data_IF_634966140197
#
_entry.id   IF_634966140197
#
_cell.length_a   1.000
_cell.length_b   1.000
_cell.length_c   1.000
_cell.angle_alpha   90.00
_cell.angle_beta   90.00
_cell.angle_gamma   90.00
#
_symmetry.space_group_name_H-M   'P 1'
#
loop_
_entity.id
_entity.type
_entity.pdbx_description
1 polymer ?
#
# COMPACT_ATOMS: atom_id res chain seq x y z
N UNK A 1 -3.76 -40.95 -7.93
CA UNK A 1 -3.46 -40.58 -6.39
C UNK A 1 -4.25 -39.68 -6.02
N UNK A 2 -4.82 -39.67 -4.67
CA UNK A 2 -5.93 -38.33 -4.64
C UNK A 2 -4.62 -36.83 -4.25
N UNK A 3 -4.90 -35.90 -5.41
CA UNK A 3 -4.43 -34.99 -5.75
C UNK A 3 -3.95 -33.70 -4.48
N UNK A 4 -2.96 -34.02 -3.80
CA UNK A 4 -2.53 -33.75 -2.70
C UNK A 4 -2.08 -32.40 -2.88
N UNK A 5 -2.55 -31.09 -3.14
CA UNK A 5 -1.57 -30.40 -2.78
C UNK A 5 -0.75 -29.75 -1.40
N UNK A 6 0.75 -29.23 -2.10
CA UNK A 6 1.81 -29.37 -1.20
C UNK A 6 1.13 -28.67 -0.20
N UNK A 7 1.92 -29.02 1.19
CA UNK A 7 1.83 -28.90 2.53
C UNK A 7 2.79 -28.90 2.73
N UNK A 8 3.11 -27.90 4.25
CA UNK A 8 4.27 -27.84 4.57
C UNK A 8 5.60 -26.87 3.47
N UNK A 9 7.02 -27.15 4.19
CA UNK A 9 8.00 -26.90 3.04
C UNK A 9 8.10 -28.14 2.76
N UNK A 10 8.79 -27.73 1.41
CA UNK A 10 9.36 -28.34 0.13
C UNK A 10 10.77 -28.45 -0.18
N UNK A 11 11.83 -28.58 0.75
CA UNK A 11 12.86 -28.73 0.17
C UNK A 11 13.79 -29.37 -0.64
N UNK A 12 12.93 -30.48 -0.65
CA UNK A 12 13.79 -31.36 -2.34
C UNK A 12 12.53 -31.52 -3.27
N UNK A 13 12.20 -29.97 -3.62
CA UNK A 13 11.76 -29.77 -4.64
C UNK A 13 12.45 -29.51 -6.30
N UNK A 14 12.31 -30.32 -7.02
CA UNK A 14 13.07 -30.17 -8.04
C UNK A 14 12.39 -29.80 -9.45
N UNK A 15 12.36 -28.25 -9.79
CA UNK A 15 11.65 -27.68 -10.85
C UNK A 15 12.04 -28.49 -12.26
N UNK A 16 11.31 -28.79 -13.11
CA UNK A 16 11.39 -28.79 -14.48
C UNK A 16 12.27 -27.78 -14.82
N UNK A 17 12.66 -27.94 -16.25
CA UNK A 17 13.30 -27.22 -17.20
C UNK A 17 12.78 -26.05 -17.13
N UNK A 18 11.28 -25.89 -17.95
CA UNK A 18 10.61 -25.01 -18.19
C UNK A 18 10.00 -24.15 -17.03
N UNK A 19 10.02 -24.62 -15.99
CA UNK A 19 9.61 -24.27 -14.95
C UNK A 19 10.74 -22.97 -14.06
N UNK A 20 12.09 -24.01 -14.16
CA UNK A 20 13.24 -23.03 -13.93
C UNK A 20 13.25 -21.78 -14.97
N UNK A 21 13.10 -21.85 -16.14
CA UNK A 21 12.73 -20.31 -16.67
C UNK A 21 11.65 -19.34 -16.42
N UNK A 22 10.86 -20.06 -16.18
CA UNK A 22 9.79 -19.27 -15.78
C UNK A 22 10.19 -18.63 -14.27
N UNK A 23 10.93 -19.36 -13.50
CA UNK A 23 11.74 -18.86 -11.92
C UNK A 23 12.53 -18.16 -12.51
N UNK A 24 13.70 -18.29 -13.33
CA UNK A 24 14.45 -16.46 -13.62
C UNK A 24 13.78 -15.36 -14.39
N UNK A 25 12.98 -16.00 -15.17
CA UNK A 25 11.78 -14.57 -15.21
C UNK A 25 11.27 -13.90 -13.70
N UNK A 26 10.33 -14.67 -13.30
CA UNK A 26 10.51 -14.30 -11.99
C UNK A 26 11.57 -13.27 -10.51
N UNK A 27 12.68 -14.30 -10.47
CA UNK A 27 13.73 -13.39 -10.17
C UNK A 27 14.23 -11.93 -10.76
N UNK A 28 14.07 -12.28 -12.16
CA UNK A 28 14.60 -10.75 -13.23
C UNK A 28 13.38 -9.44 -11.99
N UNK A 29 12.32 -10.23 -12.12
CA UNK A 29 11.19 -9.42 -11.76
C UNK A 29 11.26 -8.82 -10.06
N UNK A 30 11.78 -9.56 -8.94
CA UNK A 30 12.17 -9.23 -7.51
C UNK A 30 13.45 -9.03 -7.51
N UNK A 31 14.68 -8.19 -8.53
CA UNK A 31 15.83 -8.02 -8.52
C UNK A 31 14.71 -6.87 -9.19
N UNK A 32 14.52 -6.33 -10.50
CA UNK A 32 14.31 -4.89 -10.80
C UNK A 32 13.60 -4.33 -9.93
N UNK A 33 12.72 -4.81 -8.98
CA UNK A 33 11.85 -4.23 -8.08
C UNK A 33 12.34 -4.52 -6.14
N UNK A 34 13.62 -4.71 -6.17
CA UNK A 34 14.00 -5.05 -5.23
C UNK A 34 13.95 -3.91 -3.67
N UNK A 35 13.55 -2.89 -4.25
CA UNK A 35 13.31 -1.29 -3.40
C UNK A 35 11.94 -1.49 -2.84
N UNK A 36 10.79 -1.92 -3.79
CA UNK A 36 9.89 -2.41 -3.81
C UNK A 36 8.98 -3.36 -2.99
N UNK A 37 10.04 -4.61 -2.37
CA UNK A 37 9.40 -5.35 -2.20
C UNK A 37 8.72 -5.44 -0.78
N UNK A 38 8.10 -6.62 -0.23
CA UNK A 38 7.15 -7.44 -0.73
C UNK A 38 6.26 -7.06 -1.72
N UNK A 39 6.51 -7.63 -3.40
CA UNK A 39 5.84 -7.62 -4.13
C UNK A 39 3.75 -8.72 -4.05
N UNK A 40 2.81 -7.69 -4.33
CA UNK A 40 1.69 -9.17 -4.78
C UNK A 40 2.25 -10.11 -6.13
N UNK A 41 2.05 -10.92 -5.35
CA UNK A 41 1.71 -12.14 -6.36
C UNK A 41 0.69 -11.91 -7.83
N UNK A 42 0.13 -10.58 -7.68
CA UNK A 42 -0.58 -10.08 -9.26
C UNK A 42 0.12 -9.46 -9.51
N UNK A 43 1.00 -8.07 -9.03
CA UNK A 43 2.03 -7.61 -9.54
C UNK A 43 3.13 -8.57 -10.29
N UNK A 44 3.56 -9.23 -10.05
CA UNK A 44 4.46 -10.31 -10.30
C UNK A 44 4.08 -10.95 -11.64
N UNK A 45 3.21 -11.42 -11.52
CA UNK A 45 2.33 -12.02 -12.81
C UNK A 45 2.20 -10.84 -14.23
N UNK A 46 1.95 -9.81 -13.75
CA UNK A 46 1.59 -8.24 -14.65
C UNK A 46 3.12 -8.49 -15.34
N UNK A 47 4.03 -8.01 -14.36
CA UNK A 47 5.50 -7.91 -14.92
C UNK A 47 5.50 -8.71 -15.91
N UNK A 48 5.70 -9.87 -15.56
CA UNK A 48 5.96 -11.37 -16.56
C UNK A 48 5.04 -11.25 -17.90
N UNK A 49 3.13 -10.68 -17.84
CA UNK A 49 2.62 -9.89 -18.87
C UNK A 49 3.27 -9.14 -19.40
N UNK A 50 3.61 -7.66 -19.00
CA UNK A 50 4.50 -6.92 -19.68
C UNK A 50 5.92 -6.70 -20.01
N UNK A 51 6.63 -8.09 -19.54
CA UNK A 51 7.57 -8.32 -20.13
C UNK A 51 7.52 -9.57 -21.12
N UNK A 52 6.81 -9.55 -22.07
CA UNK A 52 5.88 -11.02 -23.03
C UNK A 52 6.29 -12.35 -22.68
N UNK A 53 6.79 -12.46 -21.35
CA UNK A 53 7.00 -13.73 -20.78
C UNK A 53 5.33 -14.94 -20.64
N UNK A 54 4.62 -14.16 -20.30
CA UNK A 54 3.31 -14.58 -19.83
C UNK A 54 1.88 -13.73 -20.89
N UNK A 55 0.67 -14.34 -20.86
CA UNK A 55 -0.23 -13.91 -21.45
C UNK A 55 -1.49 -13.50 -20.54
N UNK A 56 -2.11 -12.79 -20.66
CA UNK A 56 -3.24 -12.04 -19.81
C UNK A 56 -3.95 -12.82 -19.39
N UNK A 57 -3.55 -14.00 -19.15
CA UNK A 57 -5.15 -15.07 -18.81
C UNK A 57 -5.14 -15.78 -18.08
N UNK A 58 -6.16 -16.42 -17.32
CA UNK A 58 -6.49 -16.48 -15.68
C UNK A 58 -6.02 -17.48 -15.38
N UNK A 59 -5.51 -18.64 -16.85
CA UNK A 59 -4.92 -20.02 -16.35
C UNK A 59 -3.11 -19.47 -15.97
N UNK A 60 -3.05 -18.41 -17.25
CA UNK A 60 -1.25 -17.74 -16.12
C UNK A 60 -0.92 -17.36 -15.01
N UNK A 61 -2.25 -16.83 -14.94
CA UNK A 61 -2.38 -15.81 -13.10
C UNK A 61 -2.00 -17.23 -11.94
N UNK A 62 -3.12 -18.41 -12.53
CA UNK A 62 -3.09 -19.99 -11.17
C UNK A 62 -1.83 -20.17 -11.14
N UNK A 63 -1.36 -19.95 -12.27
CA UNK A 63 0.04 -20.99 -12.72
C UNK A 63 1.01 -20.39 -11.83
N UNK A 64 1.10 -18.84 -12.10
CA UNK A 64 1.71 -18.46 -11.25
C UNK A 64 1.85 -18.63 -9.70
N UNK A 65 0.83 -18.37 -9.00
CA UNK A 65 -0.06 -18.57 -7.79
C UNK A 65 0.52 -19.90 -7.43
N UNK A 66 0.27 -21.17 -7.83
CA UNK A 66 1.19 -22.41 -7.71
C UNK A 66 2.65 -22.35 -8.03
N UNK A 67 2.99 -21.78 -8.56
CA UNK A 67 4.41 -21.76 -8.78
C UNK A 67 5.77 -20.98 -7.65
N UNK A 68 5.05 -19.80 -7.18
CA UNK A 68 5.21 -19.10 -6.15
C UNK A 68 5.26 -19.55 -4.93
N UNK A 69 3.92 -20.30 -4.68
CA UNK A 69 3.61 -20.71 -3.76
C UNK A 69 4.34 -22.11 -3.06
N UNK A 70 4.97 -22.74 -4.01
CA UNK A 70 5.90 -24.04 -4.58
C UNK A 70 7.85 -23.49 -4.04
N UNK A 71 7.58 -22.37 -5.05
CA UNK A 71 9.24 -21.26 -4.61
C UNK A 71 9.46 -21.23 -3.37
N UNK A 72 8.03 -20.68 -3.02
CA UNK A 72 8.48 -20.39 -1.33
C UNK A 72 8.66 -21.43 -0.19
N UNK A 73 7.41 -21.88 -0.71
CA UNK A 73 7.43 -23.43 0.53
C UNK A 73 9.10 -24.67 0.26
N UNK A 74 9.71 -24.29 -0.95
CA UNK A 74 11.29 -24.69 -1.47
C UNK A 74 12.30 -23.90 -0.57
N UNK A 75 12.15 -23.08 -0.27
CA UNK A 75 13.24 -21.96 0.02
C UNK A 75 13.84 -21.00 -0.88
N UNK A 76 13.03 -21.24 -2.01
CA UNK A 76 13.78 -20.51 -3.17
C UNK A 76 13.88 -19.26 -3.54
N UNK A 77 12.76 -18.68 -2.63
CA UNK A 77 11.89 -17.22 -2.74
C UNK A 77 11.82 -16.89 -1.40
N UNK A 78 12.79 -16.01 -0.54
CA UNK A 78 12.09 -15.80 0.85
C UNK A 78 10.67 -15.32 0.66
N UNK A 79 10.02 -15.77 2.28
CA UNK A 79 8.63 -15.02 2.12
C UNK A 79 8.32 -13.82 2.24
N UNK A 80 9.29 -12.98 2.43
CA UNK A 80 9.54 -11.67 2.89
C UNK A 80 9.59 -11.13 1.23
N UNK A 81 9.50 -11.79 0.43
CA UNK A 81 9.82 -11.07 -1.09
C UNK A 81 8.34 -11.43 -1.34
N UNK A 82 7.35 -12.11 -1.12
CA UNK A 82 6.21 -12.00 -1.89
C UNK A 82 4.79 -11.98 -0.61
N UNK A 83 4.25 -10.78 -0.78
CA UNK A 83 3.40 -10.90 0.31
C UNK A 83 2.08 -11.50 -0.77
N UNK A 84 0.77 -12.03 -0.06
CA UNK A 84 -0.65 -12.94 -0.06
C UNK A 84 -1.60 -12.65 0.76
N UNK A 85 -0.94 -11.78 2.34
CA UNK A 85 -1.79 -11.36 3.34
C UNK A 85 -2.55 -11.03 3.44
N UNK A 86 -4.19 -11.88 3.87
CA UNK A 86 -4.83 -11.01 3.70
C UNK A 86 -5.75 -11.44 5.67
N UNK A 87 -4.62 -12.41 6.70
CA UNK A 87 -4.90 -12.55 7.91
C UNK A 87 -4.33 -11.06 8.85
N UNK A 88 -5.20 -10.16 9.08
CA UNK A 88 -5.27 -9.80 10.74
C UNK A 88 -5.02 -10.76 11.91
N UNK A 89 -4.12 -10.58 12.01
CA UNK A 89 -4.03 -10.72 13.81
C UNK A 89 -3.33 -10.05 14.53
N UNK A 90 -3.88 -10.03 15.65
CA UNK A 90 -3.74 -9.31 16.80
C UNK A 90 -3.44 -10.03 17.50
N UNK A 91 -1.84 -9.85 17.79
CA UNK A 91 -0.90 -9.92 19.66
C UNK A 91 -1.29 -9.41 20.81
N UNK A 92 -1.76 -9.93 21.93
CA UNK A 92 -2.42 -9.33 23.23
C UNK A 92 -0.68 -9.00 23.70
N UNK A 93 -0.22 -7.41 23.69
CA UNK A 93 0.63 -7.04 24.10
C UNK A 93 0.83 -8.01 25.55
N UNK A 94 1.87 -8.48 25.75
CA UNK A 94 2.28 -9.28 27.23
C UNK A 94 4.11 -8.68 27.47
N UNK A 95 4.29 -9.09 28.51
CA UNK A 95 5.99 -8.84 29.08
C UNK A 95 6.05 -10.04 29.44
N UNK A 96 7.22 -10.63 29.59
CA UNK A 96 7.77 -11.99 30.57
C UNK A 96 8.32 -11.44 31.69
N UNK A 97 8.51 -9.98 31.70
CA UNK A 97 9.07 -9.59 33.79
C UNK A 97 8.86 -7.75 33.06
N UNK A 98 9.71 -7.71 34.42
CA UNK A 98 10.15 -6.42 34.25
C UNK A 98 10.75 -5.80 33.03
N UNK A 99 12.18 -6.54 33.35
CA UNK A 99 12.80 -6.08 32.42
C UNK A 99 12.99 -6.55 30.66
N UNK A 100 11.66 -6.79 30.36
CA UNK A 100 11.07 -7.48 29.32
C UNK A 100 10.48 -5.97 28.92
N UNK A 101 9.34 -5.42 29.86
CA UNK A 101 8.68 -4.46 29.89
C UNK A 101 9.70 -3.24 29.84
N UNK A 102 10.74 -3.03 30.31
CA UNK A 102 12.29 -2.12 30.42
C UNK A 102 12.20 -2.32 29.00
N UNK A 103 12.51 -2.98 28.48
CA UNK A 103 12.98 -3.53 27.01
C UNK A 103 11.97 -3.00 25.93
N UNK A 104 10.44 -3.28 26.01
CA UNK A 104 9.43 -2.51 25.63
C UNK A 104 9.51 -0.91 25.70
N UNK A 105 9.29 -0.41 26.57
CA UNK A 105 9.53 0.88 27.04
C UNK A 105 10.84 1.36 26.09
N UNK A 106 11.89 1.09 26.26
CA UNK A 106 13.00 1.63 25.17
C UNK A 106 12.42 1.75 24.01
N UNK A 107 12.30 0.70 22.95
CA UNK A 107 11.52 -0.10 21.93
C UNK A 107 10.38 1.56 21.75
N UNK A 108 9.61 1.69 22.19
CA UNK A 108 8.72 2.49 22.43
C UNK A 108 8.82 4.17 21.99
N UNK A 109 9.94 4.18 22.91
CA UNK A 109 10.78 5.71 23.17
C UNK A 109 11.27 5.94 21.71
N UNK A 110 12.25 5.29 21.26
CA UNK A 110 12.87 5.04 20.15
C UNK A 110 11.83 5.02 18.89
N UNK A 111 10.55 4.19 19.10
CA UNK A 111 9.67 4.86 17.68
C UNK A 111 8.83 5.94 18.07
N UNK A 112 9.44 6.73 18.80
CA UNK A 112 8.14 7.86 19.36
C UNK A 112 8.16 8.60 17.87
N UNK A 113 6.84 9.41 17.73
CA UNK A 113 6.77 9.75 16.20
C UNK A 113 5.93 11.18 16.95
N UNK A 114 5.81 12.42 16.45
CA UNK A 114 5.05 13.26 16.03
C UNK A 114 3.96 13.34 15.11
N UNK A 115 3.40 13.50 15.01
CA UNK A 115 2.06 13.88 13.64
C UNK A 115 2.86 14.68 13.40
N UNK A 116 3.65 14.07 11.73
CA UNK A 116 3.87 14.97 10.71
C UNK A 116 3.38 15.64 9.80
N UNK A 117 2.03 15.37 9.64
CA UNK A 117 1.13 16.69 9.16
C UNK A 117 0.40 17.14 10.10
N UNK A 118 1.40 17.69 11.01
CA UNK A 118 0.92 18.89 11.91
C UNK A 118 1.51 20.32 11.36
N UNK A 119 0.76 21.15 11.28
CA UNK A 119 0.58 22.30 10.91
C UNK A 119 1.06 22.41 9.32
N UNK A 120 0.67 21.29 8.41
CA UNK A 120 1.05 21.83 7.72
C UNK A 120 -0.56 22.14 6.87
N UNK A 121 -0.72 22.97 5.54
CA UNK A 121 -1.79 23.56 5.07
C UNK A 121 -3.23 22.71 4.86
N UNK A 122 -2.51 21.39 4.31
CA UNK A 122 -3.52 20.29 3.88
C UNK A 122 -2.98 19.25 4.93
N UNK A 123 -4.25 18.39 4.93
CA UNK A 123 -4.01 16.67 5.68
C UNK A 123 -3.91 15.61 4.48
N UNK A 124 -3.37 15.09 4.34
CA UNK A 124 -3.67 14.29 2.95
C UNK A 124 -3.64 12.59 3.39
N UNK A 125 -4.89 12.00 2.98
CA UNK A 125 -4.94 10.51 3.31
C UNK A 125 -4.89 9.53 1.80
N UNK A 126 -4.52 8.34 1.68
CA UNK A 126 -4.26 7.81 0.61
C UNK A 126 -5.35 6.79 1.16
N UNK A 127 -6.03 6.39 0.05
CA UNK A 127 -7.04 5.31 -0.36
C UNK A 127 -6.98 3.86 -1.35
N UNK A 128 -6.57 2.71 -1.05
CA UNK A 128 -6.21 1.86 -2.13
C UNK A 128 -7.15 0.40 -1.87
N UNK A 129 -7.93 0.81 -3.00
CA UNK A 129 -8.89 -0.41 -3.72
C UNK A 129 -8.77 -2.15 -2.66
N UNK A 130 -7.29 -2.15 -3.50
CA UNK A 130 -6.74 -3.31 -3.24
C UNK A 130 -6.53 -3.53 -2.10
N UNK A 131 -6.14 -3.96 -0.81
CA UNK A 131 -5.25 -4.36 0.05
C UNK A 131 -4.11 -4.72 0.75
N UNK A 132 -3.93 -5.59 -0.57
CA UNK A 132 -2.78 -6.18 -1.28
C UNK A 132 -1.80 -5.52 -1.27
N UNK A 133 -1.65 -4.00 -1.72
CA UNK A 133 -0.85 -3.07 -2.10
C UNK A 133 -0.66 -2.17 -1.15
N UNK A 134 -1.61 -1.85 -0.19
CA UNK A 134 -1.37 -1.24 1.39
C UNK A 134 0.11 -1.14 1.49
N UNK A 135 0.71 -2.34 2.15
CA UNK A 135 2.44 -1.86 2.79
C UNK A 135 3.30 -0.89 1.61
N UNK A 136 3.27 -1.32 0.34
CA UNK A 136 3.93 -0.84 -0.52
C UNK A 136 3.54 0.38 -0.91
N UNK A 137 2.35 1.09 -0.43
CA UNK A 137 2.07 2.51 -0.46
C UNK A 137 2.86 3.12 0.60
N UNK A 138 2.42 1.81 1.81
CA UNK A 138 2.89 2.62 3.07
C UNK A 138 4.47 2.88 3.42
N UNK A 139 5.11 2.09 2.80
CA UNK A 139 6.57 2.19 2.76
C UNK A 139 6.85 4.05 2.08
N UNK A 140 6.10 3.77 0.82
CA UNK A 140 5.78 5.46 0.47
C UNK A 140 5.96 6.62 1.11
N UNK A 141 4.49 6.59 1.86
CA UNK A 141 3.80 7.43 2.81
C UNK A 141 4.44 8.07 3.99
N UNK A 142 4.88 6.38 4.70
CA UNK A 142 5.23 6.99 6.08
C UNK A 142 6.49 7.79 6.57
N UNK A 143 7.12 7.92 5.68
CA UNK A 143 8.14 9.03 5.77
C UNK A 143 7.16 10.52 6.55
N UNK A 144 6.28 10.59 5.48
CA UNK A 144 5.44 11.79 5.65
C UNK A 144 4.66 11.80 6.47
N UNK A 145 4.26 10.96 7.53
CA UNK A 145 2.86 10.30 8.13
C UNK A 145 1.64 10.71 7.53
N UNK A 146 1.28 9.93 6.32
CA UNK A 146 0.74 10.23 5.60
C UNK A 146 -0.04 8.85 5.96
N UNK A 147 -1.62 8.69 5.95
CA UNK A 147 -2.00 7.27 6.60
C UNK A 147 -2.62 6.50 5.01
N UNK A 148 -2.34 5.19 5.09
CA UNK A 148 -2.88 4.42 3.86
C UNK A 148 -4.10 3.63 4.42
N UNK A 149 -5.38 3.65 3.55
CA UNK A 149 -6.35 3.12 4.41
C UNK A 149 -6.54 1.84 2.97
N UNK A 150 -7.52 0.92 3.49
CA UNK A 150 -7.74 -0.20 2.60
C UNK A 150 -9.13 0.24 2.17
N UNK A 151 -9.41 0.00 0.92
CA UNK A 151 -10.75 0.52 0.28
C UNK A 151 -12.21 -0.10 1.07
N UNK A 152 -11.95 -1.12 1.36
CA UNK A 152 -12.87 -1.92 2.70
C UNK A 152 -13.19 -1.26 3.49
N UNK A 153 -11.71 -1.40 4.48
CA UNK A 153 -11.92 -0.48 5.74
C UNK A 153 -12.43 0.85 5.25
N UNK A 154 -11.66 1.85 4.29
CA UNK A 154 -12.62 3.19 3.86
C UNK A 154 -13.40 3.42 3.67
N UNK A 155 -14.36 2.15 3.19
CA UNK A 155 -15.25 2.65 2.41
C UNK A 155 -16.83 2.06 3.67
N UNK A 156 -16.61 2.34 5.14
CA UNK A 156 -17.29 1.83 6.26
C UNK A 156 -17.13 3.47 6.71
N UNK A 157 -18.68 3.77 6.83
CA UNK A 157 -19.22 4.85 7.42
C UNK A 157 -18.30 5.72 8.62
N UNK A 158 -17.90 5.09 9.19
CA UNK A 158 -17.04 5.72 10.38
C UNK A 158 -15.55 6.11 10.07
N UNK A 159 -14.89 5.45 8.73
CA UNK A 159 -13.73 6.05 7.99
C UNK A 159 -14.13 7.21 7.36
N UNK A 160 -15.16 7.14 6.35
CA UNK A 160 -15.40 8.28 5.48
C UNK A 160 -15.80 9.66 6.12
N UNK A 161 -16.55 9.24 7.61
CA UNK A 161 -17.07 10.76 8.65
C UNK A 161 -15.41 11.03 9.36
N UNK A 162 -14.52 9.79 9.55
CA UNK A 162 -13.71 9.90 10.18
C UNK A 162 -12.42 10.79 9.87
N UNK A 163 -12.58 11.00 7.87
CA UNK A 163 -11.71 11.59 7.54
C UNK A 163 -12.11 12.73 7.33
N UNK A 164 -13.28 12.92 6.89
CA UNK A 164 -13.85 15.06 7.27
C UNK A 164 -13.49 15.30 9.13
N UNK A 165 -13.53 14.53 9.70
CA UNK A 165 -13.26 15.39 11.08
C UNK A 165 -12.05 15.22 11.37
N UNK A 166 -10.78 14.62 10.87
CA UNK A 166 -9.09 14.83 10.73
C UNK A 166 -9.15 15.90 10.03
N UNK A 167 -9.92 16.25 9.01
CA UNK A 167 -9.61 17.54 8.40
C UNK A 167 -9.55 18.93 9.03
N UNK A 168 -10.77 18.77 9.90
CA UNK A 168 -11.08 20.15 10.71
C UNK A 168 -10.44 20.16 11.88
N UNK A 169 -10.20 18.82 12.75
CA UNK A 169 -8.56 18.81 13.56
C UNK A 169 -7.59 19.21 13.30
N UNK A 170 -7.30 19.76 14.04
CA UNK A 170 -5.66 20.63 13.79
C UNK A 170 -5.35 21.54 12.65
N UNK A 171 -6.60 22.51 12.44
CA UNK A 171 -6.44 23.78 11.80
C UNK A 171 -5.85 23.38 10.04
N UNK A 172 -6.26 22.51 9.68
CA UNK A 172 -6.36 22.51 8.14
C UNK A 172 -6.92 23.19 7.02
N UNK A 173 -6.66 24.05 5.95
CA UNK A 173 -7.29 24.38 5.38
C UNK A 173 -8.33 23.58 4.44
N UNK A 174 -7.89 22.29 3.94
CA UNK A 174 -8.42 21.42 3.37
C UNK A 174 -7.78 19.58 4.00
N UNK A 175 -8.55 18.75 3.45
CA UNK A 175 -8.45 17.34 3.55
C UNK A 175 -8.02 17.04 1.43
N UNK A 176 -7.01 16.33 1.60
CA UNK A 176 -6.99 15.80 -0.02
C UNK A 176 -6.86 14.50 -0.02
N UNK A 177 -7.68 13.39 -0.56
CA UNK A 177 -7.83 12.00 -0.43
C UNK A 177 -7.31 11.59 -2.07
N UNK A 178 -6.24 11.09 -1.81
CA UNK A 178 -5.11 10.32 -3.25
C UNK A 178 -6.46 9.12 -3.15
N UNK A 179 -6.71 8.73 -4.57
CA UNK A 179 -7.49 7.45 -4.78
C UNK A 179 -6.58 6.49 -5.42
N UNK A 180 -6.41 5.22 -5.17
CA UNK A 180 -5.46 4.16 -5.99
C UNK A 180 -6.70 3.14 -6.07
N UNK A 181 -6.70 2.76 -7.18
CA UNK A 181 -7.94 1.83 -7.18
C UNK A 181 -8.17 1.20 -9.09
N UNK A 182 -8.70 0.44 -9.10
CA UNK A 182 -8.65 -0.60 -10.69
C UNK A 182 -9.54 0.77 -11.35
N UNK A 183 -9.09 0.85 -13.16
CA UNK A 183 -9.06 1.51 -13.88
C UNK A 183 -10.59 0.74 -14.40
N UNK A 184 -11.65 0.70 -13.43
CA UNK A 184 -12.91 -0.58 -14.23
C UNK A 184 -14.25 0.69 -13.69
N UNK A 185 -15.46 -0.01 -13.98
CA UNK A 185 -16.61 0.23 -13.71
C UNK A 185 -16.87 0.36 -11.95
N UNK A 186 -16.55 -0.62 -11.18
CA UNK A 186 -16.40 -0.47 -9.88
C UNK A 186 -15.35 0.51 -9.56
N UNK A 187 -14.18 0.49 -9.56
CA UNK A 187 -13.63 1.54 -9.05
C UNK A 187 -13.64 2.88 -9.33
N UNK A 188 -14.27 3.45 -10.38
CA UNK A 188 -14.45 4.30 -10.80
C UNK A 188 -16.20 4.80 -10.07
N UNK A 189 -17.14 4.36 -9.66
CA UNK A 189 -18.21 3.88 -9.14
C UNK A 189 -17.80 4.46 -7.54
N UNK A 190 -16.66 3.23 -6.70
CA UNK A 190 -15.94 3.27 -5.58
C UNK A 190 -15.30 5.04 -5.15
N UNK A 191 -14.49 5.38 -6.45
CA UNK A 191 -14.14 7.47 -6.30
C UNK A 191 -15.29 8.07 -5.83
N UNK A 192 -16.28 7.71 -6.71
CA UNK A 192 -17.54 8.85 -6.94
C UNK A 192 -18.18 8.72 -5.34
N UNK A 193 -18.97 7.55 -5.63
CA UNK A 193 -19.38 7.29 -4.00
C UNK A 193 -18.44 7.80 -3.08
N UNK A 194 -17.02 7.40 -2.60
CA UNK A 194 -16.44 7.97 -1.47
C UNK A 194 -15.97 9.72 -1.76
N UNK A 195 -16.05 10.42 -2.20
CA UNK A 195 -15.99 11.69 -2.53
C UNK A 195 -17.59 12.45 -2.11
N UNK A 196 -18.38 11.80 -2.58
CA UNK A 196 -19.96 12.38 -2.37
C UNK A 196 -19.89 12.15 -0.91
N UNK A 197 -19.89 11.19 -0.19
CA UNK A 197 -20.14 10.75 1.35
C UNK A 197 -18.54 11.35 2.24
N UNK A 198 -17.95 11.58 1.85
CA UNK A 198 -17.00 11.96 2.41
C UNK A 198 -17.39 14.05 2.47
N UNK A 199 -17.37 14.38 1.10
CA UNK A 199 -18.18 16.00 1.20
C UNK A 199 -18.77 16.05 1.94
N UNK A 200 -20.12 15.36 1.82
CA UNK A 200 -21.31 15.32 2.66
C UNK A 200 -21.30 15.44 4.17
N UNK A 201 -20.34 14.72 4.84
CA UNK A 201 -20.41 14.56 6.00
C UNK A 201 -19.44 15.77 6.70
N UNK A 202 -18.30 16.03 6.01
CA UNK A 202 -17.68 17.56 6.07
C UNK A 202 -18.35 19.09 6.25
N UNK A 203 -19.30 18.92 4.92
CA UNK A 203 -20.04 20.12 5.13
C UNK A 203 -20.89 20.13 6.36
N UNK A 204 -20.72 19.62 6.83
CA UNK A 204 -21.87 19.53 8.49
C UNK A 204 -20.62 19.39 9.48
N UNK A 205 -19.84 18.25 9.95
CA UNK A 205 -19.37 18.11 10.46
C UNK A 205 -17.71 18.94 10.76
N UNK A 206 -17.18 19.48 9.39
CA UNK A 206 -15.82 20.36 9.22
C UNK A 206 -16.10 21.50 8.88
N UNK A 207 -17.30 22.86 8.88
CA UNK A 207 -17.62 23.98 8.22
C UNK A 207 -16.48 24.86 7.61
N UNK A 208 -16.22 25.26 6.34
CA UNK A 208 -15.22 25.72 6.09
C UNK A 208 -13.96 25.24 5.68
N UNK A 209 -14.22 23.56 5.71
CA UNK A 209 -12.63 22.84 5.25
C UNK A 209 -12.82 22.23 4.08
N UNK A 210 -12.03 22.11 3.01
CA UNK A 210 -11.79 22.19 1.67
C UNK A 210 -11.72 20.57 1.18
N UNK A 211 -12.28 19.70 0.91
CA UNK A 211 -12.46 18.44 0.81
C UNK A 211 -12.13 18.26 -0.59
N UNK A 212 -10.83 17.63 -1.71
CA UNK A 212 -10.39 17.20 -2.94
C UNK A 212 -10.42 16.14 -2.54
N UNK A 213 -10.89 14.83 -3.69
CA UNK A 213 -10.70 13.64 -4.09
C UNK A 213 -9.72 13.67 -5.25
N UNK A 214 -8.81 12.79 -5.65
CA UNK A 214 -8.19 13.06 -6.70
C UNK A 214 -7.55 11.33 -7.38
N UNK A 215 -7.77 10.60 -8.02
CA UNK A 215 -7.64 9.31 -8.58
C UNK A 215 -6.35 9.47 -8.91
N UNK A 216 -5.42 9.08 -7.89
CA UNK A 216 -3.84 9.08 -7.88
C UNK A 216 -3.05 7.91 -9.65
N UNK A 217 -4.02 6.71 -8.85
CA UNK A 217 -3.42 5.31 -9.98
C UNK A 217 -4.76 4.78 -9.82
N UNK A 218 -5.39 3.54 -11.04
CA UNK A 218 -4.47 3.94 -12.32
C UNK A 218 -5.29 4.72 -12.79
N UNK A 219 -5.11 5.67 -13.69
CA UNK A 219 -5.76 6.89 -14.94
C UNK A 219 -5.73 6.33 -16.50
N UNK A 220 -6.45 6.99 -16.86
CA UNK A 220 -6.15 6.26 -18.72
C UNK A 220 -5.14 6.76 -19.11
N UNK A 221 -4.41 7.47 -18.91
CA UNK A 221 -3.36 8.92 -19.29
C UNK A 221 -2.21 7.34 -18.71
N UNK A 222 -1.84 7.01 -17.19
CA UNK A 222 -0.97 6.06 -17.71
C UNK A 222 -1.13 4.37 -17.76
N UNK A 223 -2.23 4.28 -18.41
CA UNK A 223 -2.64 2.98 -19.20
C UNK A 223 -2.26 3.07 -20.26
N UNK A 224 -2.28 4.59 -21.48
CA UNK A 224 -1.04 4.42 -22.85
C UNK A 224 0.22 4.87 -22.27
N UNK A 225 0.61 5.67 -21.25
CA UNK A 225 2.10 5.91 -21.36
C UNK A 225 3.05 4.65 -20.47
N UNK A 226 2.30 3.72 -20.08
CA UNK A 226 3.02 2.38 -19.59
C UNK A 226 2.27 1.57 -20.76
N UNK A 227 2.01 1.74 -21.53
CA UNK A 227 1.11 0.50 -21.98
C UNK A 227 0.21 -1.07 -21.60
N UNK A 228 -0.54 -0.52 -20.26
CA UNK A 228 -0.85 -0.88 -18.82
C UNK A 228 -1.67 -2.33 -19.90
N UNK A 229 -1.79 -4.17 -19.18
CA UNK A 229 -2.41 -4.84 -20.04
C UNK A 229 -4.05 -4.20 -19.56
N UNK A 230 -4.99 -4.26 -20.89
CA UNK A 230 -6.65 -3.87 -20.53
C UNK A 230 -6.86 -5.04 -21.34
N UNK A 231 -7.96 -4.92 -20.67
CA UNK A 231 -9.58 -5.86 -20.67
C UNK A 231 -10.57 -5.06 -21.33
N UNK A 232 -11.65 -5.83 -22.27
CA UNK A 232 -12.72 -4.86 -22.20
C UNK A 232 -13.56 -5.06 -20.72
N UNK A 233 -14.40 -3.79 -20.53
CA UNK A 233 -15.41 -4.12 -19.31
C UNK A 233 -16.26 -5.34 -19.87
N UNK A 234 -16.73 -5.83 -18.57
CA UNK A 234 -17.65 -6.89 -18.29
C UNK A 234 -19.31 -6.55 -18.52
N UNK A 235 -19.78 -6.89 -20.03
CA UNK A 235 -21.06 -6.94 -20.19
C UNK A 235 -22.17 -6.74 -19.13
N UNK A 236 -21.74 -7.61 -17.91
CA UNK A 236 -23.03 -7.87 -16.72
C UNK A 236 -22.49 -6.76 -15.77
N UNK A 237 -21.82 -5.56 -15.71
CA UNK A 237 -21.47 -4.85 -15.06
C UNK A 237 -22.38 -3.54 -15.56
N UNK A 238 -23.26 -2.97 -15.04
CA UNK A 238 -24.27 -1.91 -15.75
C UNK A 238 -23.80 -0.58 -14.94
N UNK A 239 -22.81 -0.29 -14.48
CA UNK A 239 -22.46 0.73 -14.00
C UNK A 239 -22.10 2.08 -15.22
N UNK A 240 -22.51 3.29 -14.62
CA UNK A 240 -21.39 3.93 -15.88
C UNK A 240 -19.75 4.21 -16.15
N UNK A 241 -19.66 3.88 -16.83
CA UNK A 241 -18.02 3.41 -17.22
C UNK A 241 -17.76 4.56 -18.14
N UNK A 242 -17.20 5.63 -18.74
CA UNK A 242 -16.72 6.22 -19.60
C UNK A 242 -15.05 5.65 -20.32
N UNK A 243 -14.52 4.57 -20.09
CA UNK A 243 -13.81 3.88 -20.40
C UNK A 243 -13.71 2.92 -21.22
N UNK A 244 -12.95 2.61 -22.28
CA UNK A 244 -13.46 1.75 -23.40
C UNK A 244 -12.30 0.15 -23.31
N UNK A 245 -12.01 0.62 -21.81
CA UNK A 245 -11.13 -0.87 -20.96
C UNK A 245 -10.78 -0.23 -20.07
N UNK A 246 -10.66 -1.89 -18.94
CA UNK A 246 -10.31 -1.90 -17.87
C UNK A 246 -8.58 -2.13 -17.49
N UNK A 247 -7.92 -1.86 -16.26
CA UNK A 247 -7.25 -2.29 -15.98
C UNK A 247 -6.83 -2.03 -14.45
N UNK A 248 -6.20 -3.01 -14.05
CA UNK A 248 -6.05 -3.53 -12.45
C UNK A 248 -4.95 -2.03 -12.13
N UNK A 249 -4.69 -1.84 -10.68
CA UNK A 249 -4.03 -1.03 -10.08
C UNK A 249 -2.78 -1.45 -9.96
N UNK A 250 -2.23 -3.08 -9.75
CA UNK A 250 -1.26 -4.33 -9.87
C UNK A 250 -0.54 -4.65 -11.38
N UNK A 251 -1.26 -4.03 -12.42
CA UNK A 251 -0.39 -3.30 -13.29
C UNK A 251 0.06 -2.57 -14.00
N UNK A 252 0.46 -1.70 -12.80
CA UNK A 252 1.14 -0.21 -12.82
C UNK A 252 2.71 -0.49 -12.45
N UNK A 253 4.09 -0.67 -12.59
CA UNK A 253 4.64 -0.94 -12.34
C UNK A 253 5.10 -0.97 -10.99
N UNK A 254 5.30 -0.92 -9.80
CA UNK A 254 5.84 -1.05 -9.00
C UNK A 254 6.35 0.35 -8.43
N UNK A 255 7.47 0.79 -9.31
CA UNK A 255 8.62 1.71 -8.64
C UNK A 255 8.08 2.97 -9.09
N UNK A 256 7.25 2.77 -10.24
CA UNK A 256 6.36 4.00 -11.02
C UNK A 256 5.17 4.47 -10.35
N UNK A 257 4.65 3.14 -9.65
CA UNK A 257 3.51 3.55 -8.41
C UNK A 257 3.91 3.89 -6.92
N UNK A 258 5.34 3.82 -6.96
CA UNK A 258 6.19 4.72 -5.79
C UNK A 258 6.27 5.96 -6.37
N UNK A 259 7.09 6.42 -7.57
CA UNK A 259 7.19 7.60 -7.66
C UNK A 259 5.96 8.32 -7.84
N UNK A 260 4.91 8.15 -8.50
CA UNK A 260 3.94 8.59 -8.56
C UNK A 260 2.64 9.38 -7.35
N UNK A 261 3.33 8.09 -6.04
CA UNK A 261 2.89 8.95 -4.85
C UNK A 261 4.04 9.57 -3.89
N UNK A 262 4.53 9.38 -4.50
CA UNK A 262 5.80 10.27 -3.85
C UNK A 262 6.02 11.32 -4.17
N UNK A 263 5.66 11.76 -5.36
CA UNK A 263 5.55 13.29 -6.27
C UNK A 263 4.02 13.70 -5.39
N UNK A 264 3.28 13.23 -5.61
CA UNK A 264 1.95 14.00 -4.92
C UNK A 264 1.68 13.96 -3.68
N UNK A 265 2.63 13.31 -2.66
CA UNK A 265 2.56 13.74 -1.59
C UNK A 265 3.51 15.03 -1.06
N UNK A 266 4.70 14.76 -1.86
CA UNK A 266 5.43 15.95 -2.04
C UNK A 266 5.19 17.49 -2.84
N UNK A 267 3.73 17.57 -3.48
CA UNK A 267 3.56 18.24 -4.33
C UNK A 267 3.08 19.05 -3.17
N UNK A 268 2.20 18.47 -2.12
CA UNK A 268 1.26 19.13 -1.15
C UNK A 268 1.38 18.89 0.30
N UNK A 269 2.56 19.05 0.07
CA UNK A 269 3.81 19.07 1.24
C UNK A 269 4.78 20.40 1.34
N UNK A 270 4.34 20.75 2.59
CA UNK A 270 5.37 21.86 2.90
C UNK A 270 6.62 21.41 3.56
N UNK A 271 7.82 21.07 3.16
CA UNK A 271 8.79 20.55 3.44
C UNK A 271 9.95 20.89 4.36
N UNK A 272 9.71 22.18 4.21
CA UNK A 272 10.33 22.98 5.19
C UNK A 272 9.21 22.73 6.66
N UNK A 273 8.46 22.99 6.72
CA UNK A 273 7.59 22.61 7.77
C UNK A 273 8.16 21.21 8.48
N UNK A 274 7.94 20.30 7.54
CA UNK A 274 7.78 18.71 7.66
C UNK A 274 9.86 18.73 8.47
N UNK A 275 10.71 19.49 8.03
CA UNK A 275 12.10 19.12 8.20
C UNK A 275 12.08 19.53 9.90
N UNK A 276 11.66 20.74 9.71
CA UNK A 276 11.44 21.56 11.25
C UNK A 276 10.41 20.45 12.52
N UNK A 277 9.73 20.24 12.30
CA UNK A 277 9.17 19.00 12.94
C UNK A 277 10.14 17.74 13.09
N UNK A 278 10.78 16.55 12.20
CA UNK A 278 11.11 15.91 12.23
C UNK A 278 12.90 16.26 13.13
N UNK A 279 12.94 17.49 12.99
CA UNK A 279 14.57 18.07 14.05
C UNK A 279 13.89 18.36 15.31
N UNK A 280 12.88 18.64 15.95
CA UNK A 280 12.18 18.59 17.19
C UNK A 280 11.75 16.96 17.72
N UNK A 281 11.39 16.40 16.44
CA UNK A 281 10.93 14.71 16.91
C UNK A 281 12.38 14.00 17.32
N UNK A 282 13.56 14.07 16.56
CA UNK A 282 14.74 13.74 17.10
C UNK A 282 14.67 14.33 18.62
N UNK A 283 15.15 15.39 19.11
CA UNK A 283 15.37 16.34 19.64
C UNK A 283 14.68 15.57 21.15
N UNK A 284 13.52 15.19 21.03
CA UNK A 284 12.27 15.33 21.58
C UNK A 284 12.57 13.92 22.10
N UNK A 285 12.83 12.49 21.12
CA UNK A 285 13.33 11.50 21.16
C UNK A 285 14.53 11.01 21.88
N UNK A 286 15.58 11.92 21.66
CA UNK A 286 16.72 12.15 22.43
C UNK A 286 16.73 12.15 24.34
N UNK A 287 15.84 13.11 24.41
CA UNK A 287 15.40 13.47 26.01
C UNK A 287 15.22 12.27 26.78
N UNK A 288 13.69 12.20 25.49
CA UNK A 288 12.73 10.70 26.39
C UNK A 288 13.52 9.44 26.71
N UNK A 289 14.49 9.10 25.78
CA UNK A 289 15.40 8.51 26.30
C UNK A 289 16.28 8.75 27.53
N UNK A 290 16.46 9.47 27.55
CA UNK A 290 17.62 10.24 28.61
C UNK A 290 17.06 10.23 29.90
N UNK A 291 15.54 10.93 29.85
CA UNK A 291 14.50 10.89 31.10
C UNK A 291 14.30 9.40 31.53
N UNK A 292 14.30 8.36 30.35
CA UNK A 292 13.86 7.26 30.94
C UNK A 292 15.27 6.10 31.13
N UNK A 293 16.38 6.82 31.49
CA UNK A 293 17.94 6.44 31.52
C UNK A 293 18.08 5.60 30.51
N UNK A 294 17.98 5.59 29.43
CA UNK A 294 18.24 5.15 28.09
C UNK A 294 19.65 5.75 27.78
N UNK A 295 20.16 4.94 27.03
CA UNK A 295 21.78 5.78 26.51
C UNK A 295 20.93 6.08 25.15
N UNK A 296 20.77 7.50 24.85
CA UNK A 296 20.43 7.90 23.23
C UNK A 296 21.36 7.43 22.24
N UNK A 297 22.62 7.53 22.60
CA UNK A 297 23.34 6.94 21.25
C UNK A 297 23.97 5.27 21.20
N UNK A 298 23.43 4.68 21.88
CA UNK A 298 23.64 2.63 22.29
C UNK A 298 22.96 2.33 21.19
N UNK A 299 23.39 1.96 20.58
CA UNK A 299 22.83 0.27 19.38
C UNK A 299 22.06 -0.43 19.97
#
# INVERSE_FOLDING_TARGET
>A
MPNRRPRGYQPRWKPRARTCELLAAVDRVLERYAAQLPLTIRQVWYSLVSDGVLVKEERTYKQTVELLGMARRSGRIPWEALRDDTEIRAEPVAYEGPDDFRAGLRRAALEYRLDRQAGQPVRLEIVCETAGMVPQLVAVADPYGVPVGSGSGFNALPAKRGAALRAAADGHRAVRVFVVSDWDPSGVHLFSALAEDVTAFAAVDAPGTEVVFERLAVTEQQIADYQLPTAPPKASDRRSFSGTSTTQAEALPPDVLAAVLKAAITSHRDMGILAALLEREEEERRRLLQNLGFDPDAD
#
